data_IF_653199113951
#
_entry.id   IF_653199113951
#
_cell.length_a   1.000
_cell.length_b   1.000
_cell.length_c   1.000
_cell.angle_alpha   90.00
_cell.angle_beta   90.00
_cell.angle_gamma   90.00
#
_symmetry.space_group_name_H-M   'P 1'
#
loop_
_entity.id
_entity.type
_entity.pdbx_description
1 polymer ?
#
# COMPACT_ATOMS: atom_id res chain seq x y z
N UNK A 1 16.82 -3.88 -55.68
CA UNK A 1 15.18 -4.19 -55.49
C UNK A 1 15.23 -4.69 -54.08
N UNK A 2 14.93 -3.77 -53.07
CA UNK A 2 13.97 -3.52 -52.49
C UNK A 2 12.99 -4.92 -52.19
N UNK A 3 12.67 -4.98 -50.73
CA UNK A 3 11.46 -5.70 -50.05
C UNK A 3 11.88 -6.90 -49.29
N UNK A 4 11.32 -7.39 -47.88
CA UNK A 4 11.10 -6.71 -46.63
C UNK A 4 10.83 -7.76 -45.80
N UNK A 5 10.90 -7.63 -44.39
CA UNK A 5 10.05 -8.48 -43.32
C UNK A 5 10.50 -9.75 -43.11
N UNK A 6 11.16 -9.91 -41.82
CA UNK A 6 10.95 -10.61 -40.64
C UNK A 6 11.28 -10.47 -39.49
N UNK A 7 9.70 -10.02 -38.81
CA UNK A 7 10.26 -9.45 -37.09
C UNK A 7 9.26 -10.18 -36.72
N UNK A 8 9.63 -11.97 -35.89
CA UNK A 8 8.68 -12.23 -35.92
C UNK A 8 8.66 -12.75 -34.05
N UNK A 9 8.23 -12.31 -32.60
CA UNK A 9 8.52 -12.77 -31.56
C UNK A 9 9.45 -12.92 -30.69
N UNK A 10 9.21 -13.08 -29.45
CA UNK A 10 8.13 -12.70 -28.54
C UNK A 10 8.67 -11.97 -27.38
N UNK A 11 7.72 -10.71 -26.78
CA UNK A 11 7.28 -10.79 -25.70
C UNK A 11 8.23 -11.08 -24.03
N UNK A 12 8.27 -10.19 -23.46
CA UNK A 12 8.56 -9.57 -22.18
C UNK A 12 8.23 -11.04 -21.23
N UNK A 13 9.17 -11.07 -21.22
CA UNK A 13 9.46 -12.30 -19.84
C UNK A 13 8.55 -11.63 -18.69
N UNK A 14 6.96 -11.37 -18.82
CA UNK A 14 6.73 -11.10 -17.53
C UNK A 14 6.95 -12.81 -16.73
N UNK A 15 8.03 -12.61 -15.89
CA UNK A 15 8.16 -14.04 -14.59
C UNK A 15 6.89 -13.82 -14.02
N UNK A 16 5.69 -14.63 -14.41
CA UNK A 16 4.50 -14.17 -13.50
C UNK A 16 5.03 -14.86 -12.16
N UNK A 17 5.71 -14.40 -11.20
CA UNK A 17 6.16 -14.97 -9.94
C UNK A 17 4.45 -15.45 -9.38
N UNK A 18 4.43 -16.64 -9.67
CA UNK A 18 2.86 -17.43 -9.01
C UNK A 18 3.55 -17.77 -7.59
N UNK A 19 3.65 -16.84 -6.96
CA UNK A 19 3.76 -16.73 -5.61
C UNK A 19 2.16 -17.81 -4.59
N UNK A 20 2.97 -18.31 -3.94
CA UNK A 20 1.63 -19.09 -2.93
C UNK A 20 0.44 -17.78 -2.72
N UNK A 21 -0.78 -17.79 -2.85
CA UNK A 21 -1.81 -16.71 -2.52
C UNK A 21 -1.56 -16.36 -1.01
N UNK A 22 -0.99 -15.12 -1.06
CA UNK A 22 -0.84 -14.41 0.20
C UNK A 22 -2.24 -14.40 1.28
N UNK A 23 -2.16 -14.57 2.62
CA UNK A 23 -3.16 -14.16 3.14
C UNK A 23 -3.67 -12.70 3.11
N UNK A 24 -5.09 -12.38 3.02
CA UNK A 24 -5.60 -11.01 2.78
C UNK A 24 -4.89 -10.40 3.71
N UNK A 25 -4.46 -8.88 3.88
CA UNK A 25 -4.41 -7.69 4.83
C UNK A 25 -5.26 -7.89 6.09
N UNK A 26 -4.93 -7.06 7.48
CA UNK A 26 -5.86 -7.06 7.71
C UNK A 26 -5.69 -5.61 8.90
N UNK A 27 -6.19 -4.68 9.08
CA UNK A 27 -5.81 -3.84 10.05
C UNK A 27 -6.48 -4.12 11.11
N UNK A 28 -5.80 -4.40 11.88
CA UNK A 28 -6.39 -4.56 13.73
C UNK A 28 -6.72 -3.21 14.35
N UNK A 29 -5.43 -2.30 14.22
CA UNK A 29 -5.89 -0.82 14.87
C UNK A 29 -4.97 0.17 14.55
N UNK A 30 -5.15 1.73 14.88
CA UNK A 30 -3.94 2.48 14.72
C UNK A 30 -3.62 3.41 15.60
N UNK A 31 -2.62 4.04 16.02
CA UNK A 31 -2.30 5.26 16.63
C UNK A 31 -1.60 5.89 16.08
N UNK A 32 -1.73 7.75 16.39
CA UNK A 32 -2.56 8.07 17.30
C UNK A 32 -4.19 8.07 15.89
N UNK A 33 -5.32 7.83 16.98
CA UNK A 33 -6.45 7.93 16.40
C UNK A 33 -7.01 9.26 15.11
N UNK A 34 -5.88 10.52 15.53
CA UNK A 34 -6.24 11.70 15.13
C UNK A 34 -4.90 12.34 14.74
N UNK A 35 -4.81 13.46 13.66
CA UNK A 35 -3.60 14.25 13.78
C UNK A 35 -3.93 15.03 11.95
N UNK A 36 -2.29 15.97 12.29
CA UNK A 36 -2.57 17.00 11.28
C UNK A 36 -1.44 16.35 9.92
N UNK A 37 -1.37 16.80 8.86
CA UNK A 37 -0.52 16.47 7.66
C UNK A 37 0.65 16.08 8.72
N UNK A 38 1.88 15.73 7.99
CA UNK A 38 3.35 15.34 8.38
C UNK A 38 3.19 14.93 10.35
N UNK A 39 2.02 14.00 10.33
CA UNK A 39 2.01 13.30 11.63
C UNK A 39 2.13 11.81 11.54
N UNK A 40 3.14 11.03 12.16
CA UNK A 40 3.35 9.65 12.16
C UNK A 40 2.54 9.25 12.70
N UNK A 41 1.75 7.89 12.03
CA UNK A 41 0.90 7.29 12.05
C UNK A 41 1.09 5.54 12.23
N UNK A 42 0.86 4.27 13.46
CA UNK A 42 1.62 3.50 13.90
C UNK A 42 0.13 3.11 13.29
N UNK A 43 0.11 1.69 12.08
CA UNK A 43 -0.73 0.85 11.84
C UNK A 43 -0.72 -0.23 12.09
N UNK A 44 -1.25 -1.18 12.96
CA UNK A 44 -0.89 -2.47 13.46
C UNK A 44 -2.10 -3.23 12.59
N UNK A 45 -1.63 -4.54 12.69
CA UNK A 45 -2.20 -5.64 12.07
C UNK A 45 -1.68 -6.77 11.23
N UNK A 46 -1.91 -7.31 10.84
CA UNK A 46 -1.34 -8.98 10.19
C UNK A 46 -1.33 -9.07 8.44
N UNK A 47 0.07 -9.98 8.15
CA UNK A 47 -0.08 -9.96 7.06
C UNK A 47 0.27 -8.88 6.38
N UNK A 48 0.87 -7.94 6.79
CA UNK A 48 2.02 -6.71 5.99
C UNK A 48 2.75 -6.78 5.35
N UNK A 49 3.08 -8.44 5.57
CA UNK A 49 4.63 -8.57 5.15
C UNK A 49 5.36 -7.55 5.78
N UNK A 50 6.59 -7.30 4.32
CA UNK A 50 7.85 -6.84 4.68
C UNK A 50 8.72 -5.85 4.07
N UNK A 51 7.96 -5.37 2.70
CA UNK A 51 8.25 -4.81 1.20
C UNK A 51 7.45 -3.54 1.66
N UNK A 52 7.89 -2.90 1.48
CA UNK A 52 7.49 -1.44 1.38
C UNK A 52 7.11 -0.67 0.15
N UNK A 53 7.96 -1.61 -1.38
CA UNK A 53 7.19 -1.64 -2.41
C UNK A 53 5.99 -2.68 -2.99
N UNK A 54 5.56 -3.23 -2.09
CA UNK A 54 4.17 -3.58 -2.02
C UNK A 54 3.64 -2.95 -1.05
N UNK A 55 3.94 -2.15 -0.38
CA UNK A 55 2.53 -1.17 0.30
C UNK A 55 2.16 -0.42 0.08
N UNK A 56 1.17 -0.09 -0.09
CA UNK A 56 0.52 1.61 -0.67
C UNK A 56 -0.81 1.71 0.66
N UNK A 57 -0.88 2.97 0.97
CA UNK A 57 -1.28 3.11 1.87
C UNK A 57 -2.24 4.63 1.83
N UNK A 58 -3.72 4.81 2.33
CA UNK A 58 -3.95 6.08 2.16
C UNK A 58 -4.76 6.51 3.29
N UNK A 59 -5.02 8.00 3.41
CA UNK A 59 -5.41 8.51 4.26
C UNK A 59 -6.98 9.34 3.45
N UNK A 60 -8.12 8.29 3.70
CA UNK A 60 -9.29 8.39 3.04
C UNK A 60 -9.23 8.61 1.46
N UNK A 61 -9.34 9.63 0.84
CA UNK A 61 -8.35 9.35 -0.32
C UNK A 61 -6.97 10.22 -0.84
N UNK A 62 -6.36 10.41 0.25
CA UNK A 62 -4.62 11.04 0.13
C UNK A 62 -3.73 9.69 0.12
N UNK A 63 -2.79 10.00 -1.05
CA UNK A 63 -1.76 8.72 -0.86
C UNK A 63 -0.43 9.03 0.34
N UNK A 64 -0.31 8.28 0.76
CA UNK A 64 0.99 8.18 1.71
C UNK A 64 1.93 8.17 0.64
N UNK A 65 3.35 9.02 0.73
CA UNK A 65 4.74 9.08 0.09
C UNK A 65 5.76 8.61 0.75
N UNK A 66 5.40 8.90 2.16
CA UNK A 66 6.29 8.78 2.99
C UNK A 66 5.95 7.41 3.44
N UNK A 67 6.73 6.35 4.21
CA UNK A 67 6.88 5.46 5.07
C UNK A 67 8.07 4.51 5.42
N UNK A 68 7.98 4.70 6.75
CA UNK A 68 9.50 4.38 7.03
C UNK A 68 9.62 3.02 7.90
N UNK A 69 8.59 2.51 8.27
CA UNK A 69 8.92 0.70 8.80
C UNK A 69 7.29 0.23 7.91
N UNK A 70 7.54 -1.34 7.46
CA UNK A 70 7.07 -2.51 7.07
C UNK A 70 7.27 -3.30 7.40
N UNK A 71 6.83 -4.07 8.50
CA UNK A 71 7.09 -5.64 9.00
C UNK A 71 5.45 -5.99 9.56
N UNK A 72 5.60 -7.76 9.26
CA UNK A 72 4.10 -8.32 9.13
C UNK A 72 2.66 -7.87 9.70
N UNK A 73 3.24 -7.21 11.38
CA UNK A 73 2.37 -6.49 11.89
C UNK A 73 2.05 -5.08 12.16
N UNK A 74 3.40 -4.28 11.82
CA UNK A 74 2.97 -2.67 11.74
C UNK A 74 3.63 -2.09 10.36
N UNK A 75 3.02 -0.98 10.32
CA UNK A 75 3.53 0.17 9.08
C UNK A 75 3.76 1.51 10.22
N UNK A 76 4.83 2.11 9.98
CA UNK A 76 4.72 3.21 10.33
C UNK A 76 4.68 4.25 8.99
N UNK A 77 3.72 4.92 8.80
CA UNK A 77 3.24 5.97 8.02
C UNK A 77 3.02 7.35 8.17
N UNK A 78 3.42 8.93 7.27
CA UNK A 78 3.18 9.86 7.86
C UNK A 78 1.80 10.13 7.08
N UNK A 79 0.66 10.60 7.57
CA UNK A 79 -0.19 12.04 7.15
C UNK A 79 -0.08 13.04 5.82
N UNK A 80 -0.42 12.41 4.53
CA UNK A 80 -0.47 13.08 3.29
C UNK A 80 -0.97 14.61 3.89
N UNK A 81 -0.08 15.69 2.95
CA UNK A 81 -1.08 17.24 3.02
C UNK A 81 -2.23 17.24 2.43
N UNK A 82 -2.65 16.39 1.71
CA UNK A 82 -4.24 16.45 1.18
C UNK A 82 -5.17 15.41 1.74
N UNK A 83 -4.79 14.79 3.64
CA UNK A 83 -5.44 13.94 3.90
C UNK A 83 -6.87 14.61 4.18
N UNK A 84 -8.07 13.82 4.35
CA UNK A 84 -9.25 14.10 5.06
C UNK A 84 -9.69 13.39 5.93
N UNK A 85 -10.42 13.65 7.04
CA UNK A 85 -11.04 12.49 7.37
C UNK A 85 -12.10 11.56 7.14
N UNK A 86 -11.47 10.11 7.57
CA UNK A 86 -11.67 8.86 6.90
C UNK A 86 -11.47 7.90 7.48
N UNK A 87 -11.41 6.87 6.60
CA UNK A 87 -10.78 5.30 7.02
C UNK A 87 -9.83 5.34 5.87
N UNK A 88 -8.54 4.55 6.90
CA UNK A 88 -6.96 3.95 6.37
C UNK A 88 -7.11 2.97 5.78
N UNK A 89 -6.63 3.50 4.32
CA UNK A 89 -6.52 1.87 3.77
C UNK A 89 -5.70 1.67 3.17
N UNK A 90 -5.06 0.29 3.22
CA UNK A 90 -3.91 -0.25 3.18
C UNK A 90 -4.06 -2.01 2.34
N UNK A 91 -2.94 -0.92 1.10
CA UNK A 91 -2.66 -2.80 -0.08
C UNK A 91 -1.45 -2.81 -0.07
N UNK A 92 -1.62 -4.38 -0.03
CA UNK A 92 -0.51 -4.98 0.01
C UNK A 92 -0.52 -6.11 -1.05
N UNK A 93 0.99 -5.88 -2.17
CA UNK A 93 0.62 -7.01 -3.29
C UNK A 93 -0.43 -6.99 -4.16
N UNK A 94 -1.42 -5.64 -4.24
CA UNK A 94 -3.03 -5.51 -4.91
C UNK A 94 -3.71 -6.26 -3.85
N UNK A 95 -3.60 -7.14 -2.65
CA UNK A 95 -4.95 -7.18 -1.63
C UNK A 95 -5.41 -5.84 -0.76
N UNK A 96 -6.48 -5.43 -0.35
CA UNK A 96 -6.68 -4.19 0.36
C UNK A 96 -7.87 -4.74 1.34
N UNK A 97 -7.17 -4.08 2.44
CA UNK A 97 -8.18 -3.81 3.79
C UNK A 97 -8.35 -2.42 4.39
N UNK A 98 -9.30 -2.34 4.75
CA UNK A 98 -9.80 -1.17 5.45
C UNK A 98 -10.26 -0.50 7.06
N UNK A 99 -9.32 0.07 7.41
CA UNK A 99 -9.42 0.21 9.19
C UNK A 99 -11.30 0.10 9.34
N UNK A 100 -11.25 -0.03 10.84
CA UNK A 100 -12.82 -0.13 11.14
C UNK A 100 -13.33 1.30 11.35
N UNK A 101 -12.41 2.02 11.90
CA UNK A 101 -12.73 3.62 12.88
C UNK A 101 -12.03 4.81 11.79
N UNK A 102 -12.77 5.47 11.79
CA UNK A 102 -12.23 6.83 10.97
C UNK A 102 -10.86 7.29 11.33
N UNK A 103 -9.14 7.71 10.45
CA UNK A 103 -8.93 8.86 11.58
C UNK A 103 -8.93 10.12 11.09
N UNK A 104 -9.10 10.83 12.48
CA UNK A 104 -9.87 11.99 11.94
C UNK A 104 -8.23 13.20 11.37
N UNK A 105 -8.72 13.89 10.96
CA UNK A 105 -7.58 14.74 10.27
C UNK A 105 -8.29 16.65 11.05
N UNK A 106 -7.03 17.02 11.17
CA UNK A 106 -7.19 18.61 11.88
C UNK A 106 -6.60 19.43 10.69
#
# INVERSE_FOLDING_TARGET
MRKTYFILGALLLLAISCGKPKPDPVITSFDPTEGSPGMAVTIRGIHFGNLESQTQIYFNRAVVTQITAVTDSVIIAFVPPDATTGKITVSIDGNTTTSANDFVVH
#
